data_IF_829922136227
#
_entry.id   IF_829922136227
#
_cell.length_a   1.000
_cell.length_b   1.000
_cell.length_c   1.000
_cell.angle_alpha   90.00
_cell.angle_beta   90.00
_cell.angle_gamma   90.00
#
_symmetry.space_group_name_H-M   'P 1'
#
loop_
_entity.id
_entity.type
_entity.pdbx_description
1 polymer ?
#
# COMPACT_ATOMS: atom_id res chain seq x y z
N UNK A 1 4.59 -16.57 -18.99
CA UNK A 1 4.65 -15.25 -18.24
C UNK A 1 5.04 -15.82 -16.99
N UNK A 2 6.45 -14.76 -16.33
CA UNK A 2 6.95 -14.91 -15.26
C UNK A 2 5.61 -14.71 -13.91
N UNK A 3 5.74 -15.27 -13.10
CA UNK A 3 4.73 -15.02 -11.77
C UNK A 3 5.78 -14.10 -10.92
N UNK A 4 5.19 -12.83 -10.62
CA UNK A 4 5.88 -11.71 -10.15
C UNK A 4 5.14 -11.77 -8.66
N UNK A 5 6.05 -11.92 -7.63
CA UNK A 5 5.44 -11.80 -6.25
C UNK A 5 5.07 -10.57 -5.85
N UNK A 6 3.86 -10.08 -4.98
CA UNK A 6 3.41 -8.44 -5.19
C UNK A 6 3.39 -8.22 -3.69
N UNK A 7 4.33 -7.48 -2.59
CA UNK A 7 3.84 -7.20 -1.27
C UNK A 7 2.79 -6.12 -1.25
N UNK A 8 1.93 -6.31 -0.59
CA UNK A 8 0.83 -5.48 -0.47
C UNK A 8 1.35 -4.95 0.81
N UNK A 9 0.90 -3.52 0.80
CA UNK A 9 1.15 -2.64 2.03
C UNK A 9 -0.22 -2.22 2.23
N UNK A 10 -0.45 -1.65 3.51
CA UNK A 10 -1.58 -0.81 4.10
C UNK A 10 -2.31 -1.01 5.59
N UNK A 11 -2.70 -0.29 6.06
CA UNK A 11 -3.23 -0.23 7.14
C UNK A 11 -4.18 -1.45 7.21
N UNK A 12 -4.48 -2.19 8.51
CA UNK A 12 -5.08 -3.55 8.92
C UNK A 12 -6.96 -3.56 9.33
N UNK A 13 -7.32 -2.99 9.85
CA UNK A 13 -8.21 -2.57 10.65
C UNK A 13 -9.49 -1.77 9.94
N UNK A 14 -8.94 -1.04 9.29
CA UNK A 14 -9.82 -0.03 8.47
C UNK A 14 -10.30 -0.25 7.12
N UNK A 15 -8.90 -1.92 6.61
CA UNK A 15 -9.38 -1.97 5.23
C UNK A 15 -9.23 -3.82 4.72
N UNK A 16 -9.53 -4.52 6.27
CA UNK A 16 -9.51 -6.05 6.34
C UNK A 16 -10.38 -6.77 4.73
N UNK A 17 -11.17 -5.98 3.90
CA UNK A 17 -12.16 -6.25 3.08
C UNK A 17 -11.43 -5.97 1.83
N UNK A 18 -10.76 -4.25 1.90
CA UNK A 18 -10.39 -3.97 0.67
C UNK A 18 -8.85 -4.81 0.16
N UNK A 19 -7.87 -5.13 1.43
CA UNK A 19 -6.99 -5.67 1.52
C UNK A 19 -7.08 -7.40 0.96
N UNK A 20 -8.26 -7.86 1.91
CA UNK A 20 -8.36 -9.49 0.82
C UNK A 20 -9.00 -9.38 -0.89
N UNK A 21 -10.05 -8.18 -1.07
CA UNK A 21 -10.26 -8.20 -2.27
C UNK A 21 -8.86 -7.92 -3.29
N UNK A 22 -7.70 -7.43 -2.90
CA UNK A 22 -6.29 -7.08 -3.26
C UNK A 22 -5.95 -8.00 -3.83
N UNK A 23 -5.87 -8.66 -2.21
CA UNK A 23 -5.16 -10.53 -2.46
C UNK A 23 -5.76 -11.51 -3.35
N UNK A 24 -7.09 -11.22 -3.19
CA UNK A 24 -7.83 -12.27 -4.18
C UNK A 24 -7.33 -11.64 -5.70
N UNK A 25 -7.18 -10.33 -6.13
CA UNK A 25 -7.11 -9.75 -7.82
C UNK A 25 -6.22 -10.27 -8.07
N UNK A 26 -5.00 -10.25 -7.04
CA UNK A 26 -3.36 -10.58 -7.61
C UNK A 26 -3.38 -12.29 -8.09
N UNK A 27 -4.03 -12.68 -6.97
CA UNK A 27 -4.22 -14.25 -7.20
C UNK A 27 -4.52 -14.62 -8.66
N UNK A 28 -5.83 -13.84 -9.02
CA UNK A 28 -6.75 -14.35 -10.22
C UNK A 28 -6.06 -13.48 -11.61
N UNK A 29 -5.52 -12.50 -11.45
CA UNK A 29 -3.79 -12.34 -12.46
C UNK A 29 -2.97 -13.03 -12.42
N UNK A 30 -2.85 -14.15 -11.68
CA UNK A 30 -2.02 -15.27 -12.16
C UNK A 30 -0.56 -14.95 -10.85
N UNK A 31 -0.71 -13.97 -10.39
CA UNK A 31 0.69 -13.64 -9.46
C UNK A 31 0.64 -13.96 -8.07
N UNK A 32 1.64 -13.91 -7.34
CA UNK A 32 1.88 -14.45 -5.50
C UNK A 32 1.67 -13.08 -4.68
N UNK A 33 0.55 -12.83 -3.75
CA UNK A 33 0.42 -11.99 -2.91
C UNK A 33 1.73 -12.10 -1.35
N UNK A 34 2.24 -11.36 -1.35
CA UNK A 34 2.90 -11.36 -0.22
C UNK A 34 2.62 -10.58 1.06
N UNK A 35 2.82 -10.37 2.15
CA UNK A 35 1.98 -9.65 2.99
C UNK A 35 2.04 -10.31 4.72
N UNK A 36 2.48 -9.24 5.69
CA UNK A 36 2.85 -9.70 6.56
C UNK A 36 1.71 -11.36 7.25
N UNK A 37 0.64 -10.78 7.00
CA UNK A 37 -0.64 -11.89 7.28
C UNK A 37 -0.86 -13.68 6.54
N UNK A 38 0.40 -13.56 5.58
CA UNK A 38 0.41 -14.59 4.61
C UNK A 38 1.72 -15.96 5.21
N UNK A 39 2.58 -15.14 6.14
CA UNK A 39 3.62 -15.75 6.71
C UNK A 39 3.90 -15.74 8.16
N UNK A 40 4.10 -17.06 8.85
CA UNK A 40 4.67 -16.78 9.79
C UNK A 40 5.93 -16.57 9.85
N UNK A 41 6.55 -14.92 10.19
CA UNK A 41 7.63 -14.56 10.60
C UNK A 41 8.41 -15.11 11.45
N UNK A 42 10.13 -15.45 11.71
CA UNK A 42 10.90 -15.41 12.42
C UNK A 42 11.86 -14.49 12.67
N UNK A 43 12.18 -14.09 14.17
CA UNK A 43 12.90 -12.87 13.60
C UNK A 43 12.10 -11.26 13.87
N UNK A 44 13.07 -9.80 13.80
CA UNK A 44 12.06 -8.68 14.27
C UNK A 44 10.96 -8.73 13.02
N UNK A 45 10.13 -7.77 13.06
CA UNK A 45 9.10 -7.38 12.60
C UNK A 45 9.66 -6.30 11.24
N UNK A 46 10.57 -5.53 11.61
CA UNK A 46 11.15 -4.70 10.41
C UNK A 46 11.77 -5.50 9.25
N UNK A 47 12.59 -6.56 9.84
CA UNK A 47 13.90 -7.33 9.16
C UNK A 47 12.98 -8.06 8.24
N UNK A 48 11.72 -8.85 8.71
CA UNK A 48 10.99 -9.50 8.26
C UNK A 48 10.53 -9.07 7.31
N UNK A 49 9.99 -7.72 7.17
CA UNK A 49 9.30 -6.67 6.20
C UNK A 49 9.69 -6.60 5.13
N UNK A 50 11.25 -6.10 5.52
CA UNK A 50 12.15 -5.31 4.34
C UNK A 50 12.34 -7.07 3.66
N UNK A 51 12.71 -7.77 4.22
CA UNK A 51 13.14 -9.01 3.24
C UNK A 51 12.31 -9.21 2.34
N UNK A 52 10.64 -9.18 2.73
CA UNK A 52 9.67 -9.42 1.62
C UNK A 52 9.77 -8.62 0.53
N UNK A 53 9.63 -7.08 1.27
CA UNK A 53 9.93 -6.39 0.28
C UNK A 53 11.26 -6.68 -0.91
N UNK A 54 12.28 -7.04 -0.43
CA UNK A 54 13.32 -7.50 -1.16
C UNK A 54 13.14 -8.25 -2.61
N UNK A 55 12.02 -9.19 -1.63
CA UNK A 55 11.76 -10.24 -2.66
C UNK A 55 10.76 -10.06 -3.62
N UNK A 56 9.95 -9.82 -3.04
CA UNK A 56 8.74 -9.02 -4.12
C UNK A 56 9.05 -8.42 -5.53
N UNK A 57 8.57 -8.47 -7.07
CA UNK A 57 8.95 -8.06 -8.01
C UNK A 57 8.01 -6.56 -8.03
N UNK A 58 7.02 -6.37 -7.39
CA UNK A 58 6.17 -5.20 -7.18
C UNK A 58 5.56 -4.87 -5.87
N UNK A 59 5.71 -3.33 -5.22
CA UNK A 59 5.10 -2.93 -4.36
C UNK A 59 4.25 -2.20 -3.72
N UNK A 60 2.75 -3.04 -3.66
CA UNK A 60 1.45 -2.49 -4.00
C UNK A 60 0.99 -1.55 -2.39
N UNK A 61 0.71 -0.23 -2.40
CA UNK A 61 0.05 0.77 -1.29
C UNK A 61 -1.38 1.02 -1.56
N UNK A 62 -2.09 0.33 -0.55
CA UNK A 62 -3.64 0.33 -0.35
C UNK A 62 -3.86 1.28 0.71
N UNK A 63 -4.19 2.78 0.48
CA UNK A 63 -4.60 3.68 1.58
C UNK A 63 -5.92 3.60 1.69
N UNK A 64 -6.11 3.73 2.85
CA UNK A 64 -7.60 3.88 3.38
C UNK A 64 -7.23 5.80 4.34
N UNK A 65 -8.71 5.61 5.60
CA UNK A 65 -8.06 7.16 5.63
C UNK A 65 -7.41 6.88 7.08
N UNK A 66 -6.96 5.84 7.38
CA UNK A 66 -5.76 6.20 8.41
C UNK A 66 -4.36 5.79 8.61
N UNK A 67 -3.19 6.54 9.64
CA UNK A 67 -2.06 6.55 9.38
C UNK A 67 -1.30 5.22 9.14
N UNK A 68 -2.33 4.44 10.41
CA UNK A 68 -1.69 3.33 10.98
C UNK A 68 -0.86 3.33 12.13
N UNK A 69 -0.13 2.61 12.85
CA UNK A 69 0.50 2.45 13.97
C UNK A 69 2.40 3.04 14.08
N UNK A 70 2.34 4.09 14.66
CA UNK A 70 3.68 4.60 14.80
C UNK A 70 4.96 3.44 14.84
N UNK A 71 6.05 3.19 14.05
CA UNK A 71 6.80 3.15 14.01
C UNK A 71 8.01 3.73 15.12
N UNK A 72 7.75 3.81 16.34
CA UNK A 72 8.55 4.31 17.36
C UNK A 72 9.92 4.57 17.49
N UNK A 73 10.44 3.32 17.45
CA UNK A 73 12.28 3.19 17.01
C UNK A 73 12.90 4.03 15.85
N UNK A 74 11.54 4.25 14.59
CA UNK A 74 11.91 5.30 13.51
C UNK A 74 12.23 6.85 14.11
N UNK A 75 13.60 7.13 13.48
CA UNK A 75 13.51 8.69 13.93
C UNK A 75 12.67 9.90 13.95
N UNK A 76 12.25 9.65 12.89
CA UNK A 76 10.96 10.50 12.19
C UNK A 76 9.89 10.35 12.90
N UNK A 77 9.47 8.99 13.59
CA UNK A 77 8.41 8.72 14.30
C UNK A 77 6.66 8.56 12.96
N UNK A 78 7.62 8.04 12.19
CA UNK A 78 6.38 7.67 11.26
C UNK A 78 5.72 6.39 11.52
N UNK A 79 4.50 5.82 10.83
CA UNK A 79 3.87 4.92 10.88
C UNK A 79 4.32 3.77 10.08
N UNK A 80 3.89 3.02 10.10
CA UNK A 80 4.73 1.36 9.41
C UNK A 80 4.69 1.40 7.93
N UNK A 81 3.28 2.07 7.67
CA UNK A 81 3.10 1.68 6.35
C UNK A 81 3.64 2.83 5.61
N UNK A 82 4.05 4.30 5.93
CA UNK A 82 4.59 4.81 5.29
C UNK A 82 6.77 4.73 4.89
N UNK A 83 6.37 3.90 6.28
CA UNK A 83 8.07 3.41 6.35
C UNK A 83 8.56 2.29 5.25
N UNK A 84 7.71 1.15 5.09
CA UNK A 84 7.41 0.42 4.30
C UNK A 84 7.69 1.12 2.56
N UNK A 85 6.47 1.86 2.59
CA UNK A 85 7.04 2.71 1.58
C UNK A 85 8.07 3.54 1.08
N UNK A 86 8.60 4.16 2.12
CA UNK A 86 10.19 4.53 2.12
C UNK A 86 11.27 3.58 1.76
N UNK A 87 11.08 2.56 2.16
CA UNK A 87 12.52 1.53 1.78
C UNK A 87 11.75 1.24 0.87
N UNK A 88 10.68 0.50 0.18
CA UNK A 88 10.49 0.44 -1.19
C UNK A 88 11.01 1.18 -1.94
N UNK A 89 10.57 2.35 -2.11
CA UNK A 89 11.12 3.35 -2.57
C UNK A 89 12.96 3.71 -2.75
N UNK A 90 13.52 3.68 -1.72
CA UNK A 90 15.09 3.40 -1.24
C UNK A 90 16.01 2.53 -2.04
N UNK A 91 15.09 1.06 -2.44
CA UNK A 91 15.78 0.09 -2.95
C UNK A 91 15.33 -0.14 -4.82
N UNK A 92 14.60 1.59 -5.22
CA UNK A 92 13.69 1.45 -6.54
C UNK A 92 12.40 0.08 -7.17
N UNK A 93 11.99 0.16 -5.97
CA UNK A 93 10.86 -1.27 -6.41
C UNK A 93 9.50 -0.73 -6.94
N UNK A 94 9.13 -1.49 -7.90
CA UNK A 94 8.28 -0.43 -9.22
C UNK A 94 7.11 -0.55 -7.64
N UNK A 95 6.44 1.13 -7.68
CA UNK A 95 5.27 1.00 -6.13
C UNK A 95 3.92 1.33 -7.38
N UNK A 96 2.80 0.93 -6.90
CA UNK A 96 1.51 0.88 -7.45
C UNK A 96 0.82 1.15 -6.25
N UNK A 97 0.19 2.58 -6.70
CA UNK A 97 -1.20 2.96 -5.37
C UNK A 97 -2.18 3.18 -5.71
N UNK A 98 -3.49 2.58 -4.58
CA UNK A 98 -4.69 2.46 -5.06
C UNK A 98 -4.69 2.72 -3.73
N UNK A 99 -6.13 4.45 -3.43
CA UNK A 99 -6.53 4.87 -2.44
C UNK A 99 -8.16 4.92 -2.58
N UNK A 100 -8.52 4.95 -1.26
CA UNK A 100 -9.82 4.81 -1.40
C UNK A 100 -10.52 6.72 -1.60
N UNK A 101 -11.77 6.88 -2.31
CA UNK A 101 -11.87 7.88 -2.46
C UNK A 101 -12.81 8.44 -1.31
N UNK A 102 -12.84 9.93 -0.95
CA UNK A 102 -13.37 10.35 -0.10
C UNK A 102 -14.63 10.20 0.61
N UNK A 103 -15.46 9.52 -0.80
CA UNK A 103 -16.97 9.01 -1.14
C UNK A 103 -16.71 7.46 -0.37
N UNK A 104 -16.01 6.93 -0.87
CA UNK A 104 -15.38 5.50 -0.17
C UNK A 104 -15.42 5.83 1.91
N UNK A 105 -14.55 6.37 1.59
CA UNK A 105 -14.01 6.65 2.95
C UNK A 105 -15.92 6.76 4.05
N UNK A 106 -16.18 7.83 3.29
CA UNK A 106 -17.17 8.08 4.34
C UNK A 106 -18.83 6.69 4.15
N UNK A 107 -18.36 6.46 3.07
CA UNK A 107 -19.45 5.22 2.95
C UNK A 107 -19.35 4.42 4.17
N UNK A 108 -17.54 3.64 4.25
CA UNK A 108 -17.18 2.84 4.87
C UNK A 108 -17.59 3.44 6.80
N UNK A 109 -17.23 4.90 6.64
CA UNK A 109 -17.36 4.73 8.36
C UNK A 109 -19.06 4.66 8.46
N UNK A 110 -20.35 4.94 7.91
CA UNK A 110 -21.37 5.10 8.15
C UNK A 110 -22.15 3.40 7.93
N UNK A 111 -21.34 2.31 7.44
CA UNK A 111 -21.77 0.91 7.33
C UNK A 111 -21.26 0.03 8.44
N UNK A 112 -19.61 0.59 8.87
CA UNK A 112 -18.72 -0.40 9.37
C UNK A 112 -18.92 -0.17 10.90
N UNK A 113 -18.94 -1.10 11.79
CA UNK A 113 -19.18 -1.12 13.40
C UNK A 113 -18.75 -0.15 14.28
N UNK A 114 -19.18 0.16 15.16
CA UNK A 114 -18.84 0.97 16.12
C UNK A 114 -17.57 0.88 17.07
N UNK A 115 -16.77 1.74 16.57
CA UNK A 115 -15.44 1.50 17.07
C UNK A 115 -14.14 1.30 15.89
N UNK A 116 -14.39 0.72 14.77
CA UNK A 116 -13.66 1.33 13.74
C UNK A 116 -12.98 2.68 13.28
N UNK A 117 -11.92 2.83 13.82
CA UNK A 117 -11.71 4.18 13.32
C UNK A 117 -11.36 3.88 11.52
N UNK A 118 -12.11 5.20 11.03
CA UNK A 118 -11.78 5.34 9.72
C UNK A 118 -11.46 6.41 9.14
N UNK A 119 -11.21 7.28 10.12
CA UNK A 119 -9.98 8.78 9.52
C UNK A 119 -9.48 8.87 10.32
N UNK A 120 -8.22 8.79 10.12
CA UNK A 120 -6.72 9.50 11.33
C UNK A 120 -7.10 10.87 12.23
N UNK A 121 -7.11 10.51 13.59
CA UNK A 121 -7.47 11.06 14.29
C UNK A 121 -6.23 12.18 14.75
N UNK A 122 -5.30 11.30 15.37
CA UNK A 122 -4.06 11.58 16.11
C UNK A 122 -2.81 12.24 15.34
N UNK A 123 -2.30 11.46 14.18
CA UNK A 123 -1.86 11.91 13.23
C UNK A 123 -1.84 12.39 11.87
N UNK A 124 -3.09 13.41 12.39
CA UNK A 124 -3.84 13.50 10.61
C UNK A 124 -2.55 14.78 9.78
N UNK A 125 -1.59 15.40 10.11
CA UNK A 125 -1.12 15.93 9.36
C UNK A 125 0.42 15.14 8.75
N UNK A 126 0.68 13.86 9.68
CA UNK A 126 1.48 13.20 9.00
C UNK A 126 0.70 11.94 7.68
N UNK A 127 -0.54 11.85 8.37
CA UNK A 127 -1.22 11.72 7.24
C UNK A 127 -1.31 11.85 6.02
N UNK A 128 -1.86 13.01 5.84
CA UNK A 128 -2.22 13.83 5.19
C UNK A 128 -0.97 14.69 3.98
N UNK A 129 0.01 14.54 4.61
CA UNK A 129 1.34 14.67 3.94
C UNK A 129 1.78 13.65 3.71
N UNK A 130 1.47 12.23 3.79
CA UNK A 130 1.61 11.47 3.24
C UNK A 130 1.23 10.48 2.28
N UNK A 131 -0.41 10.95 2.31
CA UNK A 131 -1.34 10.86 1.37
C UNK A 131 -0.79 11.43 -0.38
N UNK A 132 -0.65 13.29 0.20
CA UNK A 132 -0.51 14.22 -0.86
C UNK A 132 0.99 13.44 -1.45
N UNK A 133 1.44 12.99 -0.28
CA UNK A 133 3.42 12.62 -1.48
C UNK A 133 2.93 11.58 -2.07
N UNK A 134 2.42 10.47 -1.81
CA UNK A 134 2.13 9.45 -2.77
C UNK A 134 1.36 9.29 -3.65
N UNK A 135 0.26 10.00 -3.58
CA UNK A 135 -0.68 10.51 -5.41
C UNK A 135 -0.01 11.46 -5.72
N UNK A 136 1.32 11.96 -5.43
CA UNK A 136 1.67 12.96 -5.99
C UNK A 136 3.05 12.14 -7.00
N UNK A 137 3.14 11.39 -6.86
CA UNK A 137 4.20 10.52 -7.44
C UNK A 137 3.80 9.28 -8.29
N UNK A 138 3.80 9.68 -9.14
CA UNK A 138 3.80 8.07 -9.91
C UNK A 138 1.99 8.11 -10.23
N UNK A 139 1.06 6.79 -10.56
CA UNK A 139 0.00 6.56 -10.59
C UNK A 139 -0.56 6.44 -9.76
N UNK A 140 -1.21 7.31 -8.62
CA UNK A 140 -2.40 6.82 -7.95
C UNK A 140 -3.67 6.88 -8.55
N UNK A 141 -4.68 5.33 -8.48
CA UNK A 141 -5.55 5.24 -8.88
C UNK A 141 -6.23 5.22 -7.47
N UNK A 142 -7.17 6.49 -7.40
CA UNK A 142 -8.65 6.33 -6.35
C UNK A 142 -9.88 5.55 -7.30
N UNK A 143 -10.11 4.62 -5.64
CA UNK A 143 -11.32 3.69 -5.82
C UNK A 143 -12.62 4.00 -5.52
N UNK A 144 -13.61 3.97 -5.57
CA UNK A 144 -15.44 4.22 -5.16
C UNK A 144 -15.95 3.48 -4.71
N UNK A 145 -15.49 2.08 -5.11
CA UNK A 145 -16.14 0.63 -4.71
C UNK A 145 -14.69 0.12 -4.56
N UNK A 146 -15.05 -1.20 -3.87
CA UNK A 146 -14.64 -2.47 -3.43
C UNK A 146 -13.55 -2.92 -4.64
N UNK A 147 -15.55 -2.90 -5.60
CA UNK A 147 -15.45 -3.81 -7.06
C UNK A 147 -14.24 -3.75 -7.78
N UNK A 148 -13.88 -1.80 -7.53
CA UNK A 148 -12.81 -1.67 -8.56
C UNK A 148 -11.55 -1.77 -8.38
N UNK A 149 -10.94 -2.53 -7.60
CA UNK A 149 -9.88 -3.13 -6.98
C UNK A 149 -9.25 -4.07 -7.73
N UNK A 150 -10.22 -4.91 -8.97
CA UNK A 150 -9.60 -6.19 -9.30
C UNK A 150 -9.22 -5.20 -10.71
N UNK A 151 -9.87 -4.63 -10.53
CA UNK A 151 -9.26 -3.79 -12.44
C UNK A 151 -8.14 -2.58 -12.29
N UNK A 152 -8.03 -2.04 -11.17
CA UNK A 152 -7.02 -0.87 -10.32
C UNK A 152 -6.00 -1.75 -10.59
N UNK A 153 -5.81 -3.35 -10.06
CA UNK A 153 -4.80 -3.96 -10.05
C UNK A 153 -4.11 -4.08 -11.14
N UNK A 154 -5.24 -5.01 -11.95
CA UNK A 154 -4.45 -4.99 -13.32
C UNK A 154 -4.28 -4.70 -13.92
N UNK A 155 -4.82 -3.50 -13.93
CA UNK A 155 -4.25 -2.05 -14.83
C UNK A 155 -2.79 -1.49 -14.58
N UNK A 156 -2.34 -1.58 -13.00
CA UNK A 156 -0.85 -1.44 -12.07
C UNK A 156 0.11 -1.98 -12.77
N UNK A 157 -0.55 -3.76 -12.46
CA UNK A 157 0.40 -4.80 -13.02
C UNK A 157 0.84 -5.02 -14.41
N UNK A 158 -0.50 -4.70 -15.32
CA UNK A 158 -0.19 -4.08 -16.66
C UNK A 158 0.81 -3.13 -17.06
N UNK A 159 0.57 -2.02 -15.80
CA UNK A 159 1.62 -0.73 -16.60
C UNK A 159 2.97 -1.13 -16.37
N UNK A 160 3.18 -1.71 -15.41
CA UNK A 160 4.34 -2.08 -14.79
C UNK A 160 5.31 -3.00 -15.82
N UNK A 161 4.61 -4.15 -16.43
CA UNK A 161 4.79 -4.99 -17.53
C UNK A 161 5.11 -4.32 -18.50
N UNK A 162 4.20 -3.40 -18.88
CA UNK A 162 4.28 -2.61 -20.47
C UNK A 162 5.51 -1.90 -20.50
N UNK A 163 5.91 -1.35 -19.36
CA UNK A 163 6.77 -0.08 -19.31
C UNK A 163 7.80 -0.39 -18.32
N UNK A 164 9.12 -0.30 -19.15
CA UNK A 164 10.53 -0.22 -18.47
C UNK A 164 10.50 1.15 -17.78
N UNK A 165 9.94 2.28 -18.23
CA UNK A 165 10.41 3.82 -17.00
C UNK A 165 8.84 3.69 -16.29
N UNK A 166 8.50 3.04 -15.99
CA UNK A 166 7.62 3.06 -14.12
C UNK A 166 8.89 3.15 -13.28
N UNK A 167 9.60 2.31 -13.27
CA UNK A 167 11.01 2.95 -12.65
C UNK A 167 11.51 4.36 -12.47
N UNK A 168 11.52 4.38 -13.63
CA UNK A 168 12.15 6.07 -14.32
C UNK A 168 11.56 7.59 -13.53
N UNK A 169 9.75 7.16 -13.54
CA UNK A 169 8.93 8.14 -13.68
C UNK A 169 8.87 8.79 -11.73
N UNK A 170 9.50 8.34 -10.77
CA UNK A 170 9.75 8.18 -9.89
C UNK A 170 11.07 8.67 -9.01
N UNK A 171 12.11 8.81 -10.13
CA UNK A 171 13.81 9.26 -9.97
C UNK A 171 13.97 10.40 -9.11
N UNK A 172 14.44 10.39 -8.16
CA UNK A 172 15.23 11.36 -7.24
C UNK A 172 15.23 12.70 -6.31
N UNK A 173 13.90 12.52 -5.99
CA UNK A 173 13.86 13.55 -5.26
C UNK A 173 14.16 13.12 -3.82
N UNK A 174 15.23 13.37 -2.79
CA UNK A 174 15.17 12.77 -1.52
C UNK A 174 14.29 13.48 -1.08
N UNK A 175 13.50 12.27 0.25
CA UNK A 175 12.72 12.95 1.52
C UNK A 175 13.44 14.05 2.01
N UNK A 176 13.25 15.16 1.97
CA UNK A 176 13.87 16.46 2.86
C UNK A 176 12.95 16.11 4.03
#
# INVERSE_FOLDING_TARGET
MKKMQIFVSSTYEDLRDERQKMVEAILDAGHIPAGMELFGGAGTVIETIKKWIDESDIYFLLLGGTYGSIYEEDKDKISFTEWEYRYARSINKPVCVIALSDSMLHFNASVRSKGTVIFEEKNKDKYENFKKYVCSKGICKMISNISEISGAVQSHITNVLNNDKYILLDGLEPIL
#
